data_IF_662545050401
#
_entry.id   IF_662545050401
#
_cell.length_a   1.000
_cell.length_b   1.000
_cell.length_c   1.000
_cell.angle_alpha   90.00
_cell.angle_beta   90.00
_cell.angle_gamma   90.00
#
_symmetry.space_group_name_H-M   'P 1'
#
loop_
_entity.id
_entity.type
_entity.pdbx_description
1 polymer ?
#
# COMPACT_ATOMS: atom_id res chain seq x y z
N UNK A 1 14.56 -7.68 -7.89
CA UNK A 1 13.70 -8.38 -7.29
C UNK A 1 12.54 -7.86 -7.48
N UNK A 2 11.03 -8.66 -6.57
CA UNK A 2 10.39 -8.11 -6.37
C UNK A 2 10.14 -7.39 -4.86
N UNK A 3 10.43 -7.87 -4.26
CA UNK A 3 10.95 -7.03 -2.86
C UNK A 3 11.13 -5.54 -3.04
N UNK A 4 11.83 -5.19 -4.06
CA UNK A 4 13.00 -4.17 -4.19
C UNK A 4 11.80 -3.16 -4.96
N UNK A 5 11.26 -3.47 -5.72
CA UNK A 5 10.28 -2.91 -6.88
C UNK A 5 8.99 -2.09 -5.63
N UNK A 6 8.63 -2.99 -4.76
CA UNK A 6 7.28 -3.09 -3.52
C UNK A 6 8.22 -2.04 -2.73
N UNK A 7 8.97 -1.73 -2.07
CA UNK A 7 9.44 -0.78 -1.37
C UNK A 7 9.92 0.23 -2.18
N UNK A 8 10.02 0.47 -3.64
CA UNK A 8 10.45 1.89 -4.13
C UNK A 8 8.87 2.55 -4.47
N UNK A 9 7.37 1.36 -4.87
CA UNK A 9 6.47 2.31 -4.55
C UNK A 9 5.92 2.51 -3.40
N UNK A 10 6.25 2.12 -2.37
CA UNK A 10 6.08 2.38 -0.58
C UNK A 10 6.13 3.71 -0.03
N UNK A 11 7.83 3.65 -0.83
CA UNK A 11 8.81 5.11 -0.76
C UNK A 11 8.09 6.11 -1.66
N UNK A 12 7.69 5.76 -2.60
CA UNK A 12 6.61 7.06 -3.40
C UNK A 12 5.25 7.36 -3.13
N UNK A 13 4.65 6.11 -2.41
CA UNK A 13 3.27 5.94 -1.55
C UNK A 13 3.47 7.64 -0.90
N UNK A 14 4.73 7.36 -0.08
CA UNK A 14 5.09 7.89 1.20
C UNK A 14 5.61 9.26 1.15
N UNK A 15 6.20 9.65 -0.36
CA UNK A 15 6.47 10.64 -0.87
C UNK A 15 5.36 12.03 -0.98
N UNK A 16 4.03 11.09 -1.72
CA UNK A 16 2.80 11.38 -2.44
C UNK A 16 1.84 11.76 -1.30
N UNK A 17 2.41 11.03 0.24
CA UNK A 17 1.48 11.15 0.96
C UNK A 17 1.74 12.93 1.91
N UNK A 18 3.11 13.07 1.81
CA UNK A 18 3.63 14.21 2.34
C UNK A 18 3.54 15.43 1.50
N UNK A 19 3.52 15.25 -0.09
CA UNK A 19 3.15 16.25 -0.79
C UNK A 19 1.64 16.95 -0.84
N UNK A 20 0.91 15.82 -0.89
CA UNK A 20 -0.30 15.81 -0.57
C UNK A 20 -1.68 15.27 0.07
N UNK A 21 -1.15 15.34 1.21
CA UNK A 21 -1.92 14.42 2.05
C UNK A 21 -3.45 14.30 2.26
N UNK A 22 -4.00 13.25 1.91
CA UNK A 22 -5.44 13.46 2.71
C UNK A 22 -6.42 14.31 3.17
N UNK A 23 -7.29 14.65 2.66
CA UNK A 23 -7.99 16.15 4.05
C UNK A 23 -8.20 15.26 5.18
N UNK A 24 -8.94 14.29 5.31
CA UNK A 24 -9.12 13.38 5.86
C UNK A 24 -8.06 12.68 7.07
N UNK A 25 -7.74 12.92 8.52
CA UNK A 25 -6.94 12.83 9.18
C UNK A 25 -6.79 11.09 9.30
N UNK A 26 -8.41 10.40 9.23
CA UNK A 26 -8.14 8.80 9.70
C UNK A 26 -7.63 7.92 7.86
N UNK A 27 -7.97 8.43 6.94
CA UNK A 27 -7.30 8.51 5.50
C UNK A 27 -6.22 8.13 5.58
N UNK A 28 -5.49 9.28 6.56
CA UNK A 28 -3.67 9.88 6.17
C UNK A 28 -3.14 8.26 7.10
N UNK A 29 -3.84 8.20 8.77
CA UNK A 29 -3.34 7.33 9.21
C UNK A 29 -3.51 5.73 8.16
N UNK A 30 -5.01 5.07 7.68
CA UNK A 30 -5.14 4.21 7.40
C UNK A 30 -3.87 4.22 6.41
N UNK A 31 -3.59 4.67 5.40
CA UNK A 31 -2.59 4.43 4.67
C UNK A 31 -1.29 4.34 4.78
N UNK A 32 -0.80 5.08 5.98
CA UNK A 32 0.21 5.07 7.00
C UNK A 32 0.29 3.56 7.67
N UNK A 33 -0.76 3.01 8.08
CA UNK A 33 -0.77 1.47 8.68
C UNK A 33 -0.71 0.82 8.14
N UNK A 34 -1.03 1.24 6.65
CA UNK A 34 -1.34 0.03 5.42
C UNK A 34 0.00 -0.02 4.76
N UNK A 35 0.60 1.01 4.43
CA UNK A 35 2.32 0.79 4.10
C UNK A 35 3.41 0.22 5.24
N UNK A 36 2.88 0.49 6.40
CA UNK A 36 3.76 -0.29 7.37
C UNK A 36 3.35 -1.93 7.48
N UNK A 37 2.14 -2.12 7.73
CA UNK A 37 1.81 -3.50 7.59
C UNK A 37 2.38 -4.41 6.44
N UNK A 38 2.29 -3.67 5.31
CA UNK A 38 3.07 -4.16 4.25
C UNK A 38 4.74 -4.28 4.35
N UNK A 39 5.55 -3.74 5.12
CA UNK A 39 6.44 -3.48 5.28
C UNK A 39 6.87 -4.52 6.09
N UNK A 40 5.86 -4.26 7.31
CA UNK A 40 6.73 -5.79 8.20
C UNK A 40 6.04 -7.48 7.84
N UNK A 41 5.15 -7.37 6.43
CA UNK A 41 5.03 -8.93 6.26
C UNK A 41 5.96 -8.68 4.98
N UNK A 42 6.75 -7.67 4.13
CA UNK A 42 7.72 -7.41 3.70
C UNK A 42 9.27 -8.39 4.04
N UNK A 43 9.19 -7.56 5.62
CA UNK A 43 11.01 -7.86 6.74
C UNK A 43 10.17 -9.35 7.34
N UNK A 44 8.95 -9.81 7.44
CA UNK A 44 8.81 -11.10 8.40
C UNK A 44 8.90 -12.27 7.32
N UNK A 45 9.89 -12.24 6.54
CA UNK A 45 10.50 -13.89 6.17
C UNK A 45 10.45 -14.93 6.90
N UNK A 46 9.79 -16.03 6.28
CA UNK A 46 9.07 -16.55 4.75
C UNK A 46 7.72 -16.32 5.51
N UNK A 47 6.73 -15.48 4.76
CA UNK A 47 5.61 -15.39 4.32
C UNK A 47 4.86 -16.62 4.23
N UNK A 48 4.54 -17.42 5.27
CA UNK A 48 3.94 -18.85 5.17
C UNK A 48 2.61 -18.71 4.81
N UNK A 49 1.64 -17.70 5.10
CA UNK A 49 0.58 -16.98 4.66
C UNK A 49 -0.04 -15.99 3.74
N UNK A 50 -0.45 -15.99 2.81
CA UNK A 50 -1.04 -14.25 2.23
C UNK A 50 -2.12 -13.94 3.65
N UNK A 51 -1.32 -12.45 3.67
CA UNK A 51 -2.53 -11.82 4.75
C UNK A 51 -3.57 -11.04 3.75
N UNK A 52 -4.73 -12.37 3.58
CA UNK A 52 -5.67 -11.65 2.69
C UNK A 52 -6.57 -10.22 2.98
N UNK A 53 -6.51 -10.37 4.91
CA UNK A 53 -7.22 -8.67 5.38
C UNK A 53 -5.90 -7.72 4.66
N UNK A 54 -4.69 -7.36 4.35
CA UNK A 54 -3.79 -6.79 3.64
C UNK A 54 -3.96 -6.45 2.44
N UNK A 55 -4.09 -7.14 1.70
CA UNK A 55 -5.06 -6.99 0.30
C UNK A 55 -6.13 -6.62 -0.05
N UNK A 56 -6.87 -7.07 1.31
CA UNK A 56 -8.74 -6.50 1.12
C UNK A 56 -8.56 -4.90 1.80
N UNK A 57 -7.49 -4.60 2.56
CA UNK A 57 -7.22 -3.35 2.91
C UNK A 57 -6.96 -2.41 1.50
N UNK A 58 -5.82 -3.19 1.19
CA UNK A 58 -5.01 -2.37 0.12
C UNK A 58 -6.47 -2.00 -1.27
N UNK A 59 -7.05 -2.86 -1.38
CA UNK A 59 -8.02 -2.45 -2.33
C UNK A 59 -9.21 -1.30 -2.02
N UNK A 60 -9.64 -1.97 -1.09
CA UNK A 60 -10.52 -0.48 -0.46
C UNK A 60 -10.03 0.70 -0.03
N UNK A 61 -8.61 0.91 0.10
CA UNK A 61 -7.84 1.84 0.36
C UNK A 61 -7.68 2.64 -1.60
N UNK A 62 -7.39 1.98 -2.51
CA UNK A 62 -8.00 1.93 -4.18
C UNK A 62 -8.90 2.75 -3.99
N UNK A 63 -10.53 1.63 -3.59
CA UNK A 63 -11.95 1.84 -4.03
C UNK A 63 -11.93 3.44 -3.28
N UNK A 64 -11.55 3.82 -2.50
CA UNK A 64 -11.76 4.76 -1.85
C UNK A 64 -10.93 5.87 -2.38
N UNK A 65 -9.80 6.37 -2.54
CA UNK A 65 -8.86 7.70 -3.26
C UNK A 65 -9.20 7.48 -4.88
N UNK A 66 -9.62 6.37 -5.12
CA UNK A 66 -9.90 6.48 -6.69
C UNK A 66 -10.34 7.63 -7.07
N UNK A 67 -11.34 8.30 -6.46
CA UNK A 67 -12.43 9.34 -6.87
C UNK A 67 -11.46 10.29 -6.40
N UNK A 68 -10.94 11.01 -4.99
CA UNK A 68 -10.38 11.55 -4.32
C UNK A 68 -8.91 12.26 -4.74
N UNK A 69 -8.35 11.30 -5.11
CA UNK A 69 -6.74 11.14 -5.21
C UNK A 69 -6.44 9.68 -5.93
N UNK A 70 -6.49 10.18 -6.79
CA UNK A 70 -6.25 9.50 -8.31
C UNK A 70 -5.15 9.15 -8.02
N UNK A 71 -3.94 9.59 -7.93
CA UNK A 71 -2.51 9.65 -8.04
C UNK A 71 -2.17 8.56 -6.85
N UNK A 72 -2.66 8.65 -5.68
CA UNK A 72 -2.66 7.83 -4.54
C UNK A 72 -3.15 6.42 -4.49
N UNK A 73 -4.47 6.12 -5.16
CA UNK A 73 -4.90 5.25 -6.03
C UNK A 73 -4.15 4.10 -6.77
N UNK A 74 -3.61 5.11 -8.07
CA UNK A 74 -2.66 4.65 -8.70
C UNK A 74 -1.71 3.75 -8.30
N UNK A 75 -0.95 4.19 -6.82
CA UNK A 75 0.34 3.96 -6.23
C UNK A 75 -0.06 2.65 -5.19
N UNK A 76 -1.40 2.49 -4.78
CA UNK A 76 -1.80 1.51 -3.81
C UNK A 76 -2.24 -0.02 -5.05
N UNK A 77 -2.59 0.85 -6.02
CA UNK A 77 -2.89 -0.40 -7.21
C UNK A 77 -1.49 -1.19 -8.05
N UNK A 78 -0.77 -0.14 -7.56
CA UNK A 78 0.85 -0.62 -7.94
C UNK A 78 1.49 -1.58 -6.92
N UNK A 79 1.23 -1.21 -5.89
CA UNK A 79 1.71 -1.88 -4.67
C UNK A 79 0.71 -3.12 -4.64
N UNK A 80 -0.40 -3.10 -4.58
CA UNK A 80 -1.03 -4.83 -4.76
C UNK A 80 -1.02 -5.83 -5.54
N UNK A 81 -0.60 -5.10 -7.31
CA UNK A 81 -0.14 -5.89 -7.83
C UNK A 81 1.22 -6.56 -7.78
N UNK A 82 1.79 -6.01 -7.14
CA UNK A 82 3.71 -6.07 -6.51
C UNK A 82 3.42 -7.07 -5.29
N UNK A 83 2.24 -7.26 -4.63
CA UNK A 83 1.74 -7.79 -3.37
C UNK A 83 1.30 -9.40 -3.92
N UNK A 84 0.27 -9.04 -5.01
CA UNK A 84 -0.33 -10.18 -5.74
C UNK A 84 0.59 -11.27 -6.47
N UNK A 85 1.92 -10.33 -7.17
CA UNK A 85 3.12 -11.24 -8.16
C UNK A 85 4.16 -11.88 -6.87
N UNK A 86 4.05 -12.01 -5.50
CA UNK A 86 4.83 -12.53 -4.75
C UNK A 86 3.97 -13.48 -3.80
N UNK A 87 2.52 -13.74 -4.45
CA UNK A 87 1.95 -14.51 -3.40
C UNK A 87 1.74 -14.44 -1.75
N UNK A 88 1.80 -12.99 -2.03
CA UNK A 88 1.13 -12.33 -0.53
C UNK A 88 -0.31 -11.99 -0.47
#
# INVERSE_FOLDING_TARGET
>A
MPANHLQQQLEELHKQLAQNPPENEEDRESLVLLARDIELQLAAQPVTTPDASLIDGVNLAVERFEVSHPTLAGSLRNIMQSLANMGI
#
